data_IF_219407032623
#
_entry.id   IF_219407032623
#
_cell.length_a   1.000
_cell.length_b   1.000
_cell.length_c   1.000
_cell.angle_alpha   90.00
_cell.angle_beta   90.00
_cell.angle_gamma   90.00
#
_symmetry.space_group_name_H-M   'P 1'
#
loop_
_entity.id
_entity.type
_entity.pdbx_description
1 polymer ?
#
# COMPACT_ATOMS: atom_id res chain seq x y z
N UNK A 1 -57.88 -14.42 25.88
CA UNK A 1 -56.92 -15.13 24.92
C UNK A 1 -55.44 -14.57 25.54
N UNK A 2 -54.86 -15.37 25.95
CA UNK A 2 -53.43 -15.03 26.26
C UNK A 2 -52.00 -14.14 25.42
N UNK A 3 -51.48 -13.35 25.93
CA UNK A 3 -51.06 -12.41 25.76
C UNK A 3 -49.34 -12.76 25.24
N UNK A 4 -48.94 -13.22 24.16
CA UNK A 4 -48.07 -13.68 23.70
C UNK A 4 -46.83 -12.76 24.19
N UNK A 5 -45.65 -13.81 25.64
CA UNK A 5 -44.82 -13.29 25.68
C UNK A 5 -43.80 -13.15 25.06
N UNK A 6 -43.40 -11.84 24.86
CA UNK A 6 -42.20 -11.17 23.94
C UNK A 6 -40.89 -12.31 24.08
N UNK A 7 -40.36 -12.45 22.67
CA UNK A 7 -39.13 -13.45 23.08
C UNK A 7 -38.15 -12.38 23.84
N UNK A 8 -37.27 -13.53 24.65
CA UNK A 8 -36.24 -12.82 25.63
C UNK A 8 -35.21 -11.77 24.50
N UNK A 9 -34.68 -10.20 23.91
CA UNK A 9 -33.80 -10.51 24.38
C UNK A 9 -32.54 -10.86 23.81
N UNK A 10 -31.82 -11.34 22.72
CA UNK A 10 -30.59 -11.85 22.93
C UNK A 10 -29.43 -11.04 23.66
N UNK A 11 -28.70 -12.41 24.38
CA UNK A 11 -27.83 -11.69 25.15
C UNK A 11 -26.74 -10.57 24.48
N UNK A 12 -26.09 -9.85 24.61
CA UNK A 12 -25.46 -8.34 23.71
C UNK A 12 -24.27 -9.85 23.72
N UNK A 13 -22.83 -9.37 22.55
CA UNK A 13 -22.20 -9.56 22.60
C UNK A 13 -21.13 -9.35 24.09
N UNK A 14 -20.05 -10.17 24.85
CA UNK A 14 -19.82 -10.21 25.67
C UNK A 14 -18.61 -8.69 25.46
N UNK A 15 -18.14 -8.23 26.68
CA UNK A 15 -17.40 -6.70 26.36
C UNK A 15 -16.03 -7.42 25.89
N UNK A 16 -15.59 -6.41 24.57
CA UNK A 16 -14.02 -7.14 24.35
C UNK A 16 -12.84 -7.15 25.31
N UNK A 17 -11.98 -7.92 25.33
CA UNK A 17 -10.97 -7.36 26.65
C UNK A 17 -9.75 -6.10 26.20
N UNK A 18 -9.22 -5.44 27.09
CA UNK A 18 -9.04 -4.66 26.40
C UNK A 18 -7.15 -4.42 25.64
N UNK A 19 -6.59 -5.98 25.51
CA UNK A 19 -6.05 -6.20 24.64
C UNK A 19 -6.48 -6.43 23.12
N UNK A 20 -7.68 -6.88 23.10
CA UNK A 20 -8.40 -6.95 21.67
C UNK A 20 -8.60 -5.47 20.93
N UNK A 21 -9.46 -4.92 22.12
CA UNK A 21 -9.44 -3.22 21.38
C UNK A 21 -8.59 -2.80 20.99
N UNK A 22 -7.10 -2.79 21.64
CA UNK A 22 -5.80 -2.17 21.66
C UNK A 22 -5.61 -3.24 19.68
N UNK A 23 -5.24 -4.08 20.02
CA UNK A 23 -4.98 -4.81 18.48
C UNK A 23 -5.70 -4.26 17.38
N UNK A 24 -7.39 -4.04 17.96
CA UNK A 24 -8.46 -3.78 16.32
C UNK A 24 -7.72 -1.77 16.56
N UNK A 25 -7.73 -1.28 17.14
CA UNK A 25 -7.52 0.12 16.79
C UNK A 25 -6.00 -0.11 16.05
N UNK A 26 -4.92 -0.81 16.59
CA UNK A 26 -3.28 -1.00 15.87
C UNK A 26 -4.05 -1.41 14.36
N UNK A 27 -4.79 -2.14 14.32
CA UNK A 27 -5.33 -2.66 12.66
C UNK A 27 -6.29 -1.64 11.86
N UNK A 28 -6.89 -0.58 12.64
CA UNK A 28 -7.24 0.50 11.90
C UNK A 28 -6.22 1.59 11.48
N UNK A 29 -5.74 1.53 12.47
CA UNK A 29 -4.45 2.66 11.90
C UNK A 29 -3.54 2.17 11.12
N UNK A 30 -3.37 1.05 10.95
CA UNK A 30 -2.71 0.41 9.60
C UNK A 30 -3.48 0.81 8.35
N UNK A 31 -4.96 -0.23 8.70
CA UNK A 31 -5.70 0.38 7.14
C UNK A 31 -5.51 1.59 6.78
N UNK A 32 -5.80 2.37 7.66
CA UNK A 32 -5.95 3.92 7.35
C UNK A 32 -4.74 4.56 6.93
N UNK A 33 -3.30 4.72 7.26
CA UNK A 33 -2.19 4.85 6.81
C UNK A 33 -2.10 4.13 5.20
N UNK A 34 -2.71 2.84 5.15
CA UNK A 34 -2.70 2.30 3.69
C UNK A 34 -3.69 2.82 2.60
N UNK A 35 -4.67 2.72 3.12
CA UNK A 35 -5.67 4.31 2.57
C UNK A 35 -5.56 5.30 2.23
N UNK A 36 -4.74 5.87 3.27
CA UNK A 36 -3.99 7.42 3.09
C UNK A 36 -2.67 7.41 1.58
N UNK A 37 -2.19 6.28 1.67
CA UNK A 37 -1.40 6.25 1.12
C UNK A 37 -1.79 5.80 -0.81
N UNK A 38 -2.83 5.14 -0.78
CA UNK A 38 -3.41 4.71 -2.26
C UNK A 38 -4.34 5.84 -2.63
N UNK A 39 -4.77 6.78 -1.72
CA UNK A 39 -5.34 8.10 -1.92
C UNK A 39 -4.53 8.84 -2.72
N UNK A 40 -3.05 9.24 -1.52
CA UNK A 40 -2.14 10.02 -2.15
C UNK A 40 -1.74 9.57 -3.81
N UNK A 41 -1.34 8.24 -4.07
CA UNK A 41 -1.32 7.78 -5.32
C UNK A 41 -2.64 8.22 -6.89
N UNK A 42 -3.61 7.38 -6.06
CA UNK A 42 -4.71 7.94 -6.81
C UNK A 42 -4.80 9.34 -7.88
N UNK A 43 -4.77 10.25 -6.77
CA UNK A 43 -5.14 11.59 -6.80
C UNK A 43 -3.95 11.91 -7.86
N UNK A 44 -2.57 11.95 -7.41
CA UNK A 44 -1.58 12.10 -7.99
C UNK A 44 -1.41 11.61 -9.37
N UNK A 45 -1.79 10.25 -9.49
CA UNK A 45 -2.01 9.71 -10.92
C UNK A 45 -3.09 10.44 -11.60
N UNK A 46 -4.01 10.69 -11.36
CA UNK A 46 -5.23 11.98 -11.90
C UNK A 46 -4.61 12.80 -12.17
N UNK A 47 -4.16 13.66 -11.57
CA UNK A 47 -3.51 15.06 -11.75
C UNK A 47 -2.25 15.03 -12.83
N UNK A 48 -1.49 14.03 -13.30
CA UNK A 48 -0.72 13.82 -14.08
C UNK A 48 -1.32 13.45 -15.69
N UNK A 49 -2.94 13.34 -15.83
CA UNK A 49 -3.81 13.07 -16.86
C UNK A 49 -4.13 14.46 -17.45
N UNK A 50 -4.01 15.28 -18.60
CA UNK A 50 -4.57 15.80 -19.46
C UNK A 50 -5.86 16.09 -19.32
N UNK A 51 -6.05 17.16 -19.30
CA UNK A 51 -8.03 17.36 -19.06
C UNK A 51 -8.62 16.96 -17.43
N UNK A 52 -7.58 16.61 -16.92
CA UNK A 52 -8.25 16.33 -15.03
C UNK A 52 -8.61 17.73 -14.53
N UNK A 53 -8.16 18.96 -14.85
CA UNK A 53 -8.56 20.11 -14.11
C UNK A 53 -9.30 20.92 -15.29
N UNK A 54 -9.74 20.53 -16.33
CA UNK A 54 -9.74 21.78 -17.78
C UNK A 54 -11.33 22.41 -16.95
N UNK A 55 -11.92 21.63 -16.30
CA UNK A 55 -13.19 23.08 -16.01
C UNK A 55 -12.94 23.57 -14.94
N UNK A 56 -12.07 23.74 -13.98
CA UNK A 56 -11.73 24.92 -12.48
C UNK A 56 -12.19 23.36 -11.68
N UNK A 57 -12.43 22.14 -11.61
CA UNK A 57 -13.11 21.48 -10.90
C UNK A 57 -12.04 20.56 -10.21
N UNK A 58 -11.88 20.16 -9.33
CA UNK A 58 -11.08 19.18 -8.50
C UNK A 58 -10.72 18.15 -9.21
N UNK A 59 -9.89 17.54 -9.57
CA UNK A 59 -9.71 15.91 -9.94
C UNK A 59 -10.22 15.24 -8.03
N UNK A 60 -11.12 14.39 -8.03
CA UNK A 60 -11.28 13.51 -7.31
C UNK A 60 -11.32 12.45 -7.63
N UNK A 61 -10.88 11.14 -7.22
CA UNK A 61 -10.70 9.43 -7.35
C UNK A 61 -12.09 8.82 -7.31
N UNK A 62 -12.51 8.45 -8.56
CA UNK A 62 -13.96 7.95 -8.32
C UNK A 62 -14.20 7.12 -7.18
N UNK A 63 -13.17 6.44 -6.58
CA UNK A 63 -13.52 5.22 -5.83
C UNK A 63 -13.27 6.17 -4.37
N UNK A 64 -13.55 7.20 -4.57
CA UNK A 64 -13.21 8.24 -3.19
C UNK A 64 -15.05 8.10 -1.89
N UNK A 65 -15.97 8.09 -2.67
CA UNK A 65 -17.20 7.57 -1.65
C UNK A 65 -17.06 6.73 -1.34
N UNK A 66 -16.33 5.65 -1.52
CA UNK A 66 -16.86 3.67 -1.56
C UNK A 66 -15.59 3.59 -0.59
N UNK A 67 -14.40 3.73 -1.02
CA UNK A 67 -13.50 3.46 -0.44
C UNK A 67 -12.18 4.02 0.89
N UNK A 68 -12.81 5.47 0.34
CA UNK A 68 -11.67 6.27 0.93
C UNK A 68 -12.31 7.36 2.30
N UNK A 69 -13.55 7.48 1.91
CA UNK A 69 -14.50 8.74 2.67
C UNK A 69 -14.84 7.74 4.14
N UNK A 70 -14.79 6.55 3.90
CA UNK A 70 -15.15 6.17 5.79
C UNK A 70 -13.95 5.87 6.79
N UNK A 71 -12.98 5.68 6.08
CA UNK A 71 -11.73 6.19 6.48
C UNK A 71 -10.84 7.22 6.74
N UNK A 72 -10.87 7.95 5.59
CA UNK A 72 -10.36 9.31 5.63
C UNK A 72 -10.55 10.26 6.03
N UNK A 73 -12.16 10.17 5.87
CA UNK A 73 -13.58 11.61 5.94
C UNK A 73 -13.34 12.14 4.77
N UNK A 74 -13.76 13.61 4.74
CA UNK A 74 -14.37 14.44 3.48
C UNK A 74 -12.90 14.40 2.56
N UNK A 75 -13.02 14.98 0.87
CA UNK A 75 -12.04 15.17 0.34
C UNK A 75 -11.24 16.64 1.23
N UNK A 76 -11.81 17.22 0.76
CA UNK A 76 -10.72 18.64 1.35
C UNK A 76 -10.64 18.68 2.55
N UNK A 77 -10.70 17.79 3.55
CA UNK A 77 -10.51 17.50 4.98
C UNK A 77 -9.04 16.33 4.55
N UNK A 78 -9.02 15.60 4.13
CA UNK A 78 -7.81 15.57 3.69
C UNK A 78 -6.78 15.79 2.83
N UNK A 79 -7.26 16.75 1.76
CA UNK A 79 -6.37 17.42 1.04
C UNK A 79 -5.41 18.69 2.04
N UNK A 80 -6.53 19.50 3.16
CA UNK A 80 -6.11 20.13 4.33
C UNK A 80 -5.33 19.74 4.92
N UNK A 81 -5.12 18.38 5.06
CA UNK A 81 -4.23 17.88 6.37
C UNK A 81 -3.08 17.29 5.71
N UNK A 82 -2.53 17.89 4.64
CA UNK A 82 -1.66 17.56 3.79
C UNK A 82 -1.12 18.21 3.05
N UNK A 83 -0.93 19.71 4.13
CA UNK A 83 0.29 20.56 2.73
C UNK A 83 0.93 20.64 1.92
N UNK A 84 1.88 19.70 2.86
CA UNK A 84 3.23 19.30 1.86
C UNK A 84 3.13 18.37 0.92
N UNK A 85 1.97 18.12 0.52
CA UNK A 85 1.88 16.88 -0.34
C UNK A 85 1.02 17.91 -2.09
N UNK A 86 -0.26 18.32 -1.09
CA UNK A 86 -1.47 18.79 -2.17
C UNK A 86 -1.50 20.18 -1.31
N UNK A 87 -1.57 21.26 -2.61
CA UNK A 87 -2.08 22.83 -2.26
C UNK A 87 -3.49 23.13 -2.82
N UNK A 88 -4.70 23.40 -2.05
CA UNK A 88 -5.82 23.49 -2.42
C UNK A 88 -5.55 24.94 -3.23
N UNK A 89 -5.74 25.52 -4.52
CA UNK A 89 -6.43 26.52 -4.50
C UNK A 89 -7.55 26.70 -5.16
N UNK A 90 -8.55 28.30 -4.02
CA UNK A 90 -9.38 28.27 -4.63
C UNK A 90 -9.89 29.01 -5.93
N UNK A 91 -11.09 28.68 -6.97
CA UNK A 91 -11.06 28.96 -7.84
C UNK A 91 -11.73 30.13 -7.62
N UNK A 92 -12.42 30.73 -8.84
CA UNK A 92 -13.64 32.09 -9.06
C UNK A 92 -14.41 32.16 -8.11
N UNK A 93 -15.00 31.01 -8.86
CA UNK A 93 -16.75 30.72 -8.02
C UNK A 93 -16.80 29.78 -6.68
N UNK A 94 -17.47 30.01 -5.43
CA UNK A 94 -18.22 29.26 -4.39
C UNK A 94 -18.15 27.92 -4.88
N UNK A 95 -17.03 26.79 -4.18
CA UNK A 95 -17.45 25.70 -4.62
C UNK A 95 -16.41 25.22 -5.45
N UNK A 96 -15.83 25.76 -6.39
CA UNK A 96 -15.10 25.27 -7.11
C UNK A 96 -13.48 25.60 -6.80
N UNK A 97 -12.63 24.91 -6.74
CA UNK A 97 -11.09 24.84 -6.69
C UNK A 97 -10.23 23.94 -7.65
N UNK A 98 -9.10 23.84 -7.51
CA UNK A 98 -8.25 23.45 -7.77
C UNK A 98 -6.88 22.70 -7.30
N UNK A 99 -6.16 21.48 -7.81
CA UNK A 99 -5.79 21.04 -6.63
C UNK A 99 -4.78 20.92 -7.42
N UNK A 100 -2.63 21.59 -6.53
CA UNK A 100 -1.68 21.83 -7.62
C UNK A 100 -1.07 20.78 -6.29
N UNK A 101 0.18 20.23 -6.95
CA UNK A 101 0.82 18.99 -6.18
C UNK A 101 2.65 19.99 -5.69
N UNK A 102 2.04 20.21 -5.14
CA UNK A 102 3.25 20.93 -4.29
C UNK A 102 5.16 20.00 -4.07
N UNK A 103 4.71 18.82 -4.17
CA UNK A 103 5.91 17.62 -3.48
C UNK A 103 6.39 17.57 -5.45
N UNK A 104 6.03 18.83 -6.21
CA UNK A 104 6.84 18.76 -7.92
C UNK A 104 6.84 17.81 -8.11
N UNK A 105 6.49 17.63 -9.67
CA UNK A 105 6.87 16.73 -10.69
C UNK A 105 7.96 16.25 -10.53
N UNK A 106 9.26 17.04 -9.98
CA UNK A 106 10.50 16.05 -9.54
C UNK A 106 10.34 14.86 -8.82
N UNK A 107 10.31 13.86 -9.42
CA UNK A 107 10.17 12.52 -8.94
C UNK A 107 11.66 12.69 -7.97
N UNK A 108 11.28 12.86 -7.40
CA UNK A 108 12.81 12.31 -5.52
C UNK A 108 13.21 11.02 -6.29
N UNK A 109 14.36 11.40 -6.71
CA UNK A 109 15.36 10.19 -7.60
C UNK A 109 15.26 8.78 -5.97
N UNK A 110 14.10 7.81 -6.49
CA UNK A 110 14.35 7.06 -5.11
C UNK A 110 15.68 6.59 -5.00
N UNK A 111 15.78 6.72 -4.08
CA UNK A 111 17.31 6.33 -3.25
C UNK A 111 17.47 4.94 -3.47
N UNK A 112 18.86 4.99 -4.78
CA UNK A 112 18.47 3.32 -5.47
C UNK A 112 18.00 1.94 -4.19
N UNK A 113 17.22 1.06 -4.61
CA UNK A 113 16.82 0.54 -3.90
C UNK A 113 17.51 -0.38 -3.10
N UNK A 114 18.75 -0.53 -3.48
CA UNK A 114 19.83 -1.51 -2.59
C UNK A 114 20.84 -0.45 -1.33
N UNK A 115 20.79 0.71 -1.21
CA UNK A 115 21.63 1.61 -0.64
C UNK A 115 21.39 1.24 0.68
N UNK A 116 19.99 0.95 1.69
CA UNK A 116 19.94 0.19 2.83
C UNK A 116 20.63 -0.88 3.44
N UNK A 117 21.14 -1.33 2.06
CA UNK A 117 21.64 -3.08 2.35
C UNK A 117 23.16 -3.09 2.85
N UNK A 118 23.89 -1.92 2.27
CA UNK A 118 25.06 -1.66 2.95
C UNK A 118 25.05 -1.05 4.32
N UNK A 119 24.31 -0.08 4.66
CA UNK A 119 24.45 0.21 5.99
C UNK A 119 23.69 -0.70 7.30
N UNK A 120 23.03 -1.49 6.62
CA UNK A 120 22.65 -2.78 7.66
C UNK A 120 23.85 -3.68 8.79
N UNK A 121 24.50 -3.70 7.62
CA UNK A 121 26.02 -4.70 8.13
C UNK A 121 26.69 -3.90 8.44
N UNK A 122 27.16 -2.33 8.78
CA UNK A 122 27.70 -1.98 9.22
C UNK A 122 27.54 -1.24 10.66
N UNK A 123 25.99 -1.10 10.82
CA UNK A 123 25.12 -0.73 12.27
C UNK A 123 25.75 -2.53 12.89
N UNK A 124 25.23 -3.69 12.66
CA UNK A 124 24.88 -4.58 13.03
C UNK A 124 26.15 -4.86 13.45
N UNK A 125 27.41 -4.74 12.86
CA UNK A 125 28.51 -5.38 13.55
C UNK A 125 29.57 -4.13 14.93
N UNK A 126 28.51 -2.86 14.76
CA UNK A 126 29.17 -1.79 15.54
C UNK A 126 28.16 -1.84 17.25
N UNK A 127 27.09 -1.87 17.19
CA UNK A 127 25.85 -2.35 18.16
C UNK A 127 26.78 -4.09 19.05
N UNK A 128 27.44 -4.41 18.23
CA UNK A 128 27.47 -6.30 18.64
C UNK A 128 29.25 -5.93 19.30
N UNK A 129 29.65 -4.87 19.16
CA UNK A 129 31.49 -4.56 19.89
C UNK A 129 30.75 -3.43 20.79
N UNK A 130 29.81 -3.09 21.07
CA UNK A 130 29.32 -2.09 22.27
C UNK A 130 29.00 -3.01 23.38
N UNK A 131 27.97 -3.56 23.10
CA UNK A 131 27.03 -4.57 24.37
C UNK A 131 28.18 -5.80 24.81
N UNK A 132 29.80 -5.93 24.43
CA UNK A 132 30.37 -7.03 24.79
C UNK A 132 30.99 -6.21 25.62
N UNK A 133 31.30 -4.98 25.86
CA UNK A 133 32.41 -4.75 26.51
C UNK A 133 31.61 -3.75 27.86
N UNK A 134 30.42 -3.97 27.93
CA UNK A 134 29.76 -4.05 29.52
C UNK A 134 28.71 -4.66 30.82
N UNK A 135 28.90 -5.76 29.88
CA UNK A 135 28.74 -7.09 30.52
C UNK A 135 29.68 -7.62 30.96
N UNK A 136 30.59 -7.33 31.68
CA UNK A 136 31.82 -7.29 32.51
C UNK A 136 31.77 -7.13 33.89
N UNK A 137 30.97 -6.77 34.67
CA UNK A 137 30.47 -6.04 35.74
C UNK A 137 29.39 -7.61 36.58
N UNK A 138 30.28 -8.80 36.93
CA UNK A 138 30.67 -8.98 37.85
C UNK A 138 29.49 -10.04 38.38
N UNK A 139 28.87 -10.92 37.60
CA UNK A 139 27.84 -11.86 38.13
C UNK A 139 29.02 -13.15 38.71
N UNK A 140 28.71 -13.46 39.80
CA UNK A 140 29.64 -14.41 40.55
C UNK A 140 28.45 -15.68 40.27
N UNK A 141 28.96 -16.40 39.25
CA UNK A 141 28.18 -17.93 39.01
C UNK A 141 28.04 -18.46 40.45
N UNK A 142 26.68 -18.48 40.87
CA UNK A 142 25.97 -19.64 41.63
C UNK A 142 25.61 -20.67 40.45
N UNK A 143 26.18 -22.08 40.28
CA UNK A 143 25.35 -22.61 38.94
C UNK A 143 24.27 -23.07 40.14
N UNK A 144 22.80 -22.55 38.99
CA UNK A 144 21.65 -22.91 39.77
C UNK A 144 21.28 -24.18 38.17
N UNK A 145 21.64 -25.29 38.84
CA UNK A 145 20.84 -27.34 38.67
C UNK A 145 19.66 -26.74 37.96
N UNK A 146 19.30 -26.35 36.85
CA UNK A 146 18.26 -26.81 36.03
C UNK A 146 18.21 -28.22 35.99
N UNK A 147 18.37 -29.15 36.27
CA UNK A 147 18.22 -30.63 36.24
C UNK A 147 16.44 -30.61 36.37
N UNK A 148 15.98 -30.30 35.00
CA UNK A 148 14.43 -30.46 34.74
C UNK A 148 14.39 -31.14 33.31
N UNK A 149 14.46 -32.41 33.63
CA UNK A 149 14.26 -33.14 32.30
C UNK A 149 12.87 -33.10 31.23
N UNK A 150 13.61 -32.20 30.48
CA UNK A 150 12.63 -32.72 28.74
C UNK A 150 12.60 -33.66 27.97
N UNK A 151 11.46 -34.39 28.26
CA UNK A 151 11.21 -35.46 27.48
C UNK A 151 10.96 -35.09 26.39
N UNK A 152 11.92 -35.96 25.18
CA UNK A 152 11.56 -36.12 24.03
C UNK A 152 10.94 -35.84 22.86
N UNK A 153 12.18 -35.37 22.31
CA UNK A 153 12.24 -35.83 20.97
C UNK A 153 11.09 -34.93 19.65
N UNK A 154 11.74 -34.11 19.58
CA UNK A 154 11.03 -33.44 18.01
C UNK A 154 12.55 -33.13 16.84
N UNK A 155 13.33 -33.53 16.30
CA UNK A 155 13.94 -33.77 15.90
C UNK A 155 14.52 -32.30 15.16
N UNK A 156 15.87 -32.01 15.47
CA UNK A 156 16.50 -31.57 14.54
C UNK A 156 16.68 -31.74 13.27
N UNK A 157 16.42 -30.70 11.85
CA UNK A 157 16.88 -30.98 10.82
C UNK A 157 17.81 -30.28 11.07
N UNK A 158 19.23 -30.09 10.17
CA UNK A 158 20.56 -29.27 9.92
C UNK A 158 19.68 -28.38 9.02
N UNK A 159 19.71 -27.30 9.46
CA UNK A 159 19.74 -26.12 8.10
C UNK A 159 21.12 -25.96 7.38
N UNK A 160 21.23 -27.37 6.87
CA UNK A 160 22.16 -27.09 6.02
C UNK A 160 22.31 -28.41 4.91
N UNK A 161 21.34 -28.64 4.04
CA UNK A 161 21.79 -28.66 3.05
C UNK A 161 20.25 -28.64 1.67
N UNK A 162 21.38 -27.93 0.63
CA UNK A 162 20.32 -26.99 -0.38
C UNK A 162 20.58 -27.96 -1.30
N UNK A 163 20.13 -29.01 -1.45
CA UNK A 163 19.48 -30.17 -3.10
C UNK A 163 18.01 -29.42 -3.43
N UNK A 164 17.69 -28.30 -3.94
CA UNK A 164 17.31 -28.06 -5.30
C UNK A 164 17.57 -28.15 -6.25
N UNK A 165 17.08 -29.17 -7.15
CA UNK A 165 17.32 -29.96 -7.98
C UNK A 165 16.01 -30.61 -8.74
N UNK A 166 14.81 -30.13 -8.62
CA UNK A 166 13.91 -30.78 -8.66
C UNK A 166 12.76 -29.43 -9.44
N UNK A 167 12.86 -30.05 -10.86
CA UNK A 167 11.43 -29.87 -11.30
C UNK A 167 10.47 -29.14 -11.01
N UNK A 168 10.10 -28.27 -11.23
CA UNK A 168 8.58 -27.38 -11.36
C UNK A 168 8.01 -27.30 -12.88
N UNK A 169 8.48 -28.80 -13.45
CA UNK A 169 7.39 -28.74 -14.91
C UNK A 169 6.57 -28.99 -14.32
N UNK A 170 5.34 -28.17 -14.17
CA UNK A 170 3.83 -28.64 -15.16
C UNK A 170 2.80 -28.86 -13.66
N UNK A 171 2.21 -28.12 -13.76
CA UNK A 171 0.55 -28.56 -13.27
C UNK A 171 -0.01 -27.47 -13.06
N UNK A 172 -0.91 -26.72 -14.40
CA UNK A 172 -1.74 -25.97 -14.90
C UNK A 172 -3.01 -27.30 -15.09
N UNK A 173 -3.72 -27.74 -14.13
CA UNK A 173 -4.65 -28.76 -14.17
C UNK A 173 -6.19 -27.80 -13.78
N UNK A 174 -7.06 -27.40 -14.77
CA UNK A 174 -7.96 -27.55 -14.45
C UNK A 174 -9.10 -26.10 -13.81
N UNK A 175 -9.27 -25.42 -14.90
CA UNK A 175 -10.07 -24.83 -14.73
C UNK A 175 -10.84 -24.24 -15.89
N UNK A 176 -11.23 -25.66 -16.75
CA UNK A 176 -12.23 -25.76 -17.73
C UNK A 176 -13.70 -26.59 -17.49
N UNK A 177 -14.58 -25.90 -16.73
CA UNK A 177 -16.15 -25.90 -17.00
C UNK A 177 -16.22 -24.28 -17.85
N UNK A 178 -16.62 -24.35 -19.40
CA UNK A 178 -17.73 -25.06 -19.69
C UNK A 178 -18.97 -24.69 -19.62
N UNK A 179 -19.00 -23.38 -20.56
CA UNK A 179 -20.26 -22.47 -20.66
C UNK A 179 -20.11 -21.88 -22.06
N UNK A 180 -20.26 -22.36 -22.98
CA UNK A 180 -20.27 -22.42 -24.93
C UNK A 180 -21.87 -21.95 -24.97
N UNK A 181 -22.01 -20.57 -25.35
CA UNK A 181 -22.57 -20.57 -26.37
C UNK A 181 -22.62 -18.43 -26.12
N UNK A 182 -22.57 -17.55 -27.61
CA UNK A 182 -22.21 -17.97 -28.82
C UNK A 182 -22.53 -16.47 -29.30
N UNK A 183 -21.43 -16.46 -30.39
CA UNK A 183 -21.21 -14.72 -30.58
C UNK A 183 -20.28 -15.52 -32.41
N UNK A 184 -20.81 -15.14 -33.50
CA UNK A 184 -20.18 -15.74 -34.53
C UNK A 184 -19.30 -14.32 -35.18
N UNK A 185 -18.33 -15.10 -35.96
CA UNK A 185 -16.97 -14.31 -36.36
C UNK A 185 -17.23 -12.97 -37.38
N UNK A 186 -16.91 -11.92 -37.02
CA UNK A 186 -16.16 -11.55 -38.03
C UNK A 186 -14.99 -10.98 -38.61
N UNK A 187 -14.32 -11.94 -39.09
CA UNK A 187 -12.74 -12.36 -39.40
C UNK A 187 -13.33 -11.04 -40.70
N UNK A 188 -12.99 -9.97 -40.69
CA UNK A 188 -12.83 -9.00 -41.77
C UNK A 188 -11.27 -8.79 -42.50
N UNK A 189 -10.79 -9.11 -43.42
CA UNK A 189 -9.30 -8.73 -43.66
C UNK A 189 -9.88 -7.24 -44.61
N UNK A 190 -8.67 -6.55 -44.62
CA UNK A 190 -8.24 -5.46 -45.36
C UNK A 190 -8.57 -3.90 -45.25
N UNK A 191 -8.25 -3.08 -46.03
CA UNK A 191 -6.82 -2.92 -46.51
C UNK A 191 -6.05 -1.96 -46.18
N UNK A 192 -4.96 -1.60 -46.52
CA UNK A 192 -3.74 -0.68 -46.36
C UNK A 192 -3.73 0.53 -46.59
N UNK A 193 -2.88 1.45 -46.05
CA UNK A 193 -2.83 2.86 -46.20
C UNK A 193 -3.12 3.94 -46.18
N UNK A 194 -2.33 4.72 -44.88
CA UNK A 194 -1.31 5.93 -45.40
C UNK A 194 -0.69 6.65 -44.00
N UNK A 195 0.85 6.26 -43.77
CA UNK A 195 1.20 7.99 -44.01
C UNK A 195 0.41 8.98 -43.36
N UNK A 196 1.47 9.11 -41.98
CA UNK A 196 1.98 10.76 -41.75
C UNK A 196 2.78 10.88 -41.21
N UNK A 197 4.00 11.47 -41.72
CA UNK A 197 5.03 11.95 -41.56
C UNK A 197 4.95 13.64 -41.43
N UNK A 198 4.49 14.02 -40.61
CA UNK A 198 4.22 15.81 -40.23
C UNK A 198 5.24 16.04 -38.70
N UNK A 199 6.23 15.90 -38.56
CA UNK A 199 7.65 17.22 -38.22
C UNK A 199 6.87 18.67 -38.18
N UNK A 200 6.64 19.19 -37.29
CA UNK A 200 6.50 20.58 -36.86
C UNK A 200 7.68 21.10 -36.37
N UNK A 201 9.00 21.12 -36.90
CA UNK A 201 9.69 22.40 -36.25
C UNK A 201 10.01 23.50 -36.68
N UNK A 202 8.64 24.81 -35.49
CA UNK A 202 8.39 25.88 -35.59
C UNK A 202 8.88 26.44 -34.44
N UNK A 203 10.21 26.67 -33.74
CA UNK A 203 11.46 28.00 -34.04
C UNK A 203 10.21 28.93 -33.17
N UNK A 204 10.57 29.06 -31.79
CA UNK A 204 10.66 30.78 -31.45
C UNK A 204 11.75 31.21 -30.49
N UNK A 205 12.99 31.41 -30.42
CA UNK A 205 14.03 31.77 -30.08
C UNK A 205 13.63 33.67 -29.28
N UNK A 206 12.48 34.02 -29.16
CA UNK A 206 12.35 35.55 -28.45
C UNK A 206 13.54 35.38 -27.03
N UNK A 207 14.48 36.31 -27.63
CA UNK A 207 14.94 37.04 -26.77
C UNK A 207 14.81 38.35 -26.80
N UNK A 208 14.50 38.86 -25.32
CA UNK A 208 14.40 40.80 -25.56
C UNK A 208 15.29 41.12 -23.87
N UNK A 209 15.76 42.74 -24.26
CA UNK A 209 17.01 43.02 -23.93
C UNK A 209 16.87 42.87 -22.15
#
# INVERSE_FOLDING_TARGET
>A
PPKAAAPAAPAGPAPLRDWELQRERKRQQMSQRDAGCKAICAIKHGLRQPGAQEDGMAFVPADWDTAFKPLLGSYIKFLLSRPDQFRVIEGSDPGRFTIDNVAGNETAVAPAWGSWKKDWKKAKNEVKTEVKTEMQFGVKDEPRDWGGQRPGGWGGRPWGERQRSGDWGGRTDGWRGGGASGSAGWRGQGPSSAFNPGFNPGFNPGFNP
#
